data_IF_720982426261
#
_entry.id   IF_720982426261
#
_cell.length_a   1.000
_cell.length_b   1.000
_cell.length_c   1.000
_cell.angle_alpha   90.00
_cell.angle_beta   90.00
_cell.angle_gamma   90.00
#
_symmetry.space_group_name_H-M   'P 1'
#
loop_
_entity.id
_entity.type
_entity.pdbx_description
1 polymer ?
#
# COMPACT_ATOMS: atom_id res chain seq x y z
N UNK A 1 8.61 -116.38 12.15
CA UNK A 1 9.70 -115.41 10.88
C UNK A 1 8.37 -114.37 10.12
N UNK A 2 9.11 -113.57 10.28
CA UNK A 2 7.96 -112.35 10.11
C UNK A 2 8.39 -111.71 8.77
N UNK A 3 7.80 -110.53 7.86
CA UNK A 3 8.56 -109.90 7.29
C UNK A 3 8.74 -108.54 7.28
N UNK A 4 9.59 -108.24 6.52
CA UNK A 4 10.94 -107.46 6.68
C UNK A 4 9.75 -106.24 6.27
N UNK A 5 9.51 -105.04 6.47
CA UNK A 5 9.44 -104.19 6.18
C UNK A 5 10.68 -102.36 5.99
N UNK A 6 10.13 -101.93 5.37
CA UNK A 6 11.58 -100.66 5.20
C UNK A 6 10.77 -99.49 4.99
N UNK A 7 11.51 -98.51 5.49
CA UNK A 7 11.09 -97.32 5.18
C UNK A 7 11.83 -96.25 4.68
N UNK A 8 11.58 -95.70 3.33
CA UNK A 8 13.14 -94.67 3.14
C UNK A 8 12.41 -93.22 3.20
N UNK A 9 12.94 -92.27 3.86
CA UNK A 9 12.67 -91.22 3.64
C UNK A 9 14.04 -90.36 2.26
N UNK A 10 13.10 -90.20 1.09
CA UNK A 10 14.04 -89.19 0.38
C UNK A 10 13.57 -87.60 0.57
N UNK A 11 12.59 -87.36 1.75
CA UNK A 11 12.31 -85.57 1.38
C UNK A 11 13.28 -85.15 2.34
N UNK A 12 13.67 -84.07 2.21
CA UNK A 12 14.66 -83.02 3.16
C UNK A 12 14.08 -83.10 5.00
N UNK A 13 12.67 -83.22 5.31
CA UNK A 13 12.14 -83.19 6.14
C UNK A 13 12.34 -84.32 7.40
N UNK A 14 12.15 -84.48 8.56
CA UNK A 14 12.23 -85.09 9.27
C UNK A 14 10.09 -85.81 9.16
N UNK A 15 10.47 -87.24 9.17
CA UNK A 15 9.22 -87.67 9.75
C UNK A 15 9.16 -89.15 10.95
N UNK A 16 8.19 -89.15 11.24
CA UNK A 16 7.49 -90.23 12.15
C UNK A 16 6.82 -90.94 11.58
N UNK A 17 7.04 -92.13 12.11
CA UNK A 17 5.96 -93.25 11.91
C UNK A 17 5.67 -94.11 12.84
N UNK A 18 4.70 -94.93 13.20
CA UNK A 18 4.36 -96.15 13.65
C UNK A 18 3.19 -97.04 12.77
N UNK A 19 3.37 -98.66 13.90
CA UNK A 19 3.05 -99.49 13.38
C UNK A 19 2.31 -100.40 14.01
N UNK A 20 1.56 -101.07 13.52
CA UNK A 20 0.40 -101.43 14.97
C UNK A 20 0.87 -102.48 15.77
N UNK A 21 2.57 -103.20 15.38
CA UNK A 21 3.62 -103.69 16.50
C UNK A 21 4.35 -103.48 17.52
N UNK A 22 4.41 -102.23 16.90
CA UNK A 22 5.79 -100.89 17.66
C UNK A 22 4.50 -100.03 18.58
N UNK A 23 5.43 -100.21 20.01
CA UNK A 23 4.44 -99.15 20.81
C UNK A 23 5.32 -97.61 20.54
N UNK A 24 5.10 -97.38 19.55
CA UNK A 24 4.84 -95.77 19.65
C UNK A 24 5.92 -95.25 17.82
N UNK A 25 5.95 -93.68 18.08
CA UNK A 25 6.36 -93.58 16.66
C UNK A 25 7.88 -93.52 16.76
N UNK A 26 8.40 -93.73 15.49
CA UNK A 26 10.06 -94.02 15.07
C UNK A 26 10.43 -93.44 14.57
N UNK A 27 11.48 -91.93 14.70
CA UNK A 27 12.09 -91.44 13.91
C UNK A 27 12.28 -91.57 12.69
N UNK A 28 12.86 -90.75 11.38
CA UNK A 28 13.25 -91.51 10.34
C UNK A 28 13.71 -89.87 10.41
N UNK A 29 14.75 -89.41 10.04
CA UNK A 29 15.50 -88.62 9.11
C UNK A 29 15.66 -88.15 7.87
N UNK A 30 16.06 -87.18 7.49
CA UNK A 30 15.84 -86.79 5.89
C UNK A 30 17.07 -87.71 5.35
N UNK A 31 16.87 -88.07 4.30
CA UNK A 31 18.19 -88.58 3.18
C UNK A 31 17.97 -90.35 4.13
N UNK A 32 17.06 -91.33 5.20
CA UNK A 32 17.33 -92.22 5.83
C UNK A 32 16.38 -93.48 5.61
N UNK A 33 17.02 -94.50 5.93
CA UNK A 33 16.12 -95.41 5.79
C UNK A 33 16.31 -96.56 6.98
N UNK A 34 15.05 -96.92 7.41
CA UNK A 34 14.74 -97.23 8.34
C UNK A 34 14.02 -98.69 8.45
N UNK A 35 14.42 -100.20 8.90
CA UNK A 35 13.96 -101.37 8.61
C UNK A 35 13.48 -101.82 9.55
N UNK A 36 12.36 -103.13 9.59
CA UNK A 36 12.17 -103.61 10.67
C UNK A 36 11.28 -105.28 10.52
N UNK A 37 11.09 -105.85 11.31
CA UNK A 37 10.34 -107.15 11.47
C UNK A 37 9.27 -106.76 11.55
N UNK A 38 8.12 -107.17 10.94
CA UNK A 38 6.57 -107.13 10.95
C UNK A 38 6.13 -108.61 11.46
N UNK A 39 4.86 -109.11 12.31
CA UNK A 39 4.08 -110.32 12.37
C UNK A 39 3.96 -110.30 11.17
N UNK A 40 3.23 -111.22 10.37
CA UNK A 40 2.18 -111.98 9.31
C UNK A 40 0.91 -111.61 9.41
N UNK A 41 0.56 -110.76 8.33
CA UNK A 41 -0.99 -110.45 8.45
C UNK A 41 -1.77 -110.05 7.80
N UNK A 42 -2.80 -109.94 6.90
CA UNK A 42 -3.77 -109.86 5.85
C UNK A 42 -3.78 -107.92 6.55
N UNK A 43 -4.42 -107.58 7.23
CA UNK A 43 -4.66 -106.19 7.50
C UNK A 43 -3.69 -105.65 8.36
N UNK A 44 -2.67 -104.84 7.77
CA UNK A 44 -1.72 -104.15 8.58
C UNK A 44 -1.41 -102.77 8.40
N UNK A 45 -1.49 -101.50 9.59
CA UNK A 45 -1.11 -100.40 9.23
C UNK A 45 -0.17 -99.60 9.50
N UNK A 46 0.01 -98.68 8.48
CA UNK A 46 1.30 -97.87 9.00
C UNK A 46 1.02 -96.81 8.93
N UNK A 47 1.05 -95.81 10.07
CA UNK A 47 0.86 -94.72 10.02
C UNK A 47 2.14 -93.68 9.98
N UNK A 48 2.28 -92.53 9.35
CA UNK A 48 3.18 -91.20 9.32
C UNK A 48 2.96 -90.13 9.33
N UNK A 49 3.72 -89.32 10.59
CA UNK A 49 3.52 -88.18 10.52
C UNK A 49 4.70 -86.83 10.10
N UNK A 50 4.05 -86.10 10.00
CA UNK A 50 5.23 -84.66 9.34
C UNK A 50 5.71 -84.40 10.91
N UNK A 51 7.50 -84.18 11.20
CA UNK A 51 7.35 -83.61 12.29
C UNK A 51 7.05 -83.73 13.45
N UNK A 52 6.57 -82.45 14.30
CA UNK A 52 5.87 -82.61 15.50
C UNK A 52 3.92 -82.21 15.18
N UNK A 53 3.46 -82.33 13.79
CA UNK A 53 1.95 -82.68 13.83
C UNK A 53 1.27 -83.54 14.99
N UNK A 54 0.15 -83.17 15.41
CA UNK A 54 -0.53 -83.88 15.98
C UNK A 54 -1.36 -85.38 15.75
N UNK A 55 -1.66 -85.06 14.18
CA UNK A 55 -2.47 -85.90 13.59
C UNK A 55 -1.21 -86.72 12.62
N UNK A 56 -2.07 -88.01 12.07
CA UNK A 56 -1.21 -88.34 11.14
C UNK A 56 -1.25 -87.93 9.28
N UNK A 57 -0.30 -87.69 8.81
CA UNK A 57 -0.14 -87.00 7.24
C UNK A 57 -0.73 -88.56 6.29
N UNK A 58 -0.13 -89.68 6.83
CA UNK A 58 -0.45 -90.70 5.78
C UNK A 58 -1.36 -92.06 6.71
N UNK A 59 -1.83 -92.75 6.30
CA UNK A 59 -2.55 -94.02 6.98
C UNK A 59 -2.93 -94.54 5.83
N UNK A 60 -1.69 -95.70 6.11
CA UNK A 60 -1.97 -96.92 4.98
C UNK A 60 -2.18 -97.94 5.52
N UNK A 61 -2.84 -98.95 4.74
CA UNK A 61 -3.15 -100.29 4.92
C UNK A 61 -2.33 -101.56 4.07
N UNK A 62 -1.40 -102.44 4.34
CA UNK A 62 -0.76 -103.10 3.98
C UNK A 62 -0.76 -104.89 3.99
N UNK A 63 -0.52 -105.59 3.51
CA UNK A 63 -0.42 -106.97 3.59
C UNK A 63 1.18 -107.37 3.55
N UNK A 64 1.39 -108.35 4.95
CA UNK A 64 2.91 -108.71 4.99
C UNK A 64 2.95 -110.07 4.69
N UNK A 65 1.76 -110.75 3.98
CA UNK A 65 1.65 -112.24 3.61
C UNK A 65 2.28 -111.82 2.11
N UNK A 66 2.24 -110.73 1.39
CA UNK A 66 2.61 -110.55 -0.20
C UNK A 66 3.89 -110.47 -0.17
N UNK A 67 5.01 -110.47 0.99
CA UNK A 67 6.11 -110.62 1.17
C UNK A 67 7.19 -108.81 1.44
N UNK A 68 8.21 -108.40 1.50
CA UNK A 68 9.20 -107.42 1.91
C UNK A 68 8.02 -106.30 1.31
N UNK A 69 7.75 -105.46 2.06
CA UNK A 69 7.52 -104.09 1.79
C UNK A 69 8.36 -103.26 2.01
N UNK A 70 8.63 -102.66 1.31
CA UNK A 70 9.09 -100.68 1.03
C UNK A 70 8.40 -99.54 1.07
N UNK A 71 8.18 -98.74 1.55
CA UNK A 71 7.44 -96.99 1.92
C UNK A 71 8.48 -96.28 1.73
N UNK A 72 8.22 -95.32 0.27
CA UNK A 72 8.95 -94.31 -0.13
C UNK A 72 8.62 -92.88 0.36
N UNK A 73 9.06 -91.87 0.97
CA UNK A 73 8.67 -90.47 1.11
C UNK A 73 9.54 -89.97 0.18
N UNK A 74 8.90 -89.49 -0.81
CA UNK A 74 9.65 -88.51 -1.39
C UNK A 74 8.43 -86.89 -1.77
N UNK A 75 9.26 -86.15 -2.26
CA UNK A 75 8.73 -84.81 -2.69
C UNK A 75 8.02 -85.56 -4.52
N UNK A 76 6.87 -84.35 -4.54
CA UNK A 76 6.44 -84.23 -6.52
C UNK A 76 7.75 -83.43 -7.01
N UNK A 77 7.65 -83.36 -8.20
CA UNK A 77 8.66 -82.72 -9.04
C UNK A 77 8.25 -81.14 -8.97
N UNK A 78 6.97 -80.67 -8.63
CA UNK A 78 7.00 -79.04 -8.33
C UNK A 78 6.97 -79.20 -6.45
N UNK A 79 7.72 -79.93 -6.23
CA UNK A 79 7.37 -80.03 -4.45
C UNK A 79 6.32 -79.34 -4.17
N UNK A 80 5.52 -79.57 -4.49
CA UNK A 80 4.03 -79.02 -3.99
C UNK A 80 3.40 -79.76 -3.00
N UNK A 81 3.84 -81.52 -3.37
CA UNK A 81 3.39 -82.77 -2.49
C UNK A 81 4.56 -83.56 -1.88
N UNK A 82 4.15 -84.48 -0.85
CA UNK A 82 4.79 -85.30 -0.61
C UNK A 82 4.02 -86.52 -0.73
N UNK A 83 4.55 -87.67 -2.06
CA UNK A 83 4.74 -88.71 -2.47
C UNK A 83 4.89 -89.74 -1.26
N UNK A 84 3.73 -90.43 -0.88
CA UNK A 84 4.34 -92.15 -0.41
C UNK A 84 4.25 -93.41 -0.89
N UNK A 85 5.03 -93.92 -1.09
CA UNK A 85 4.88 -95.31 -2.36
C UNK A 85 4.84 -96.32 -1.69
N UNK A 86 4.21 -97.71 -1.99
CA UNK A 86 4.24 -98.50 -1.28
C UNK A 86 4.99 -100.08 -2.02
N UNK A 87 6.10 -100.37 -2.27
CA UNK A 87 6.46 -101.41 -3.41
C UNK A 87 5.82 -102.28 -3.80
N UNK A 88 5.42 -103.00 -2.66
CA UNK A 88 4.53 -104.18 -2.47
C UNK A 88 3.24 -104.46 -2.72
N UNK A 89 2.72 -103.33 -2.74
CA UNK A 89 1.13 -103.09 -3.51
C UNK A 89 1.15 -102.58 -4.58
N UNK A 90 2.45 -101.42 -5.03
CA UNK A 90 2.03 -100.06 -6.01
C UNK A 90 1.20 -99.25 -5.33
N UNK A 91 0.66 -98.89 -4.45
CA UNK A 91 -0.08 -97.82 -3.54
C UNK A 91 0.83 -96.56 -3.46
N UNK A 92 -0.19 -95.30 -4.03
CA UNK A 92 0.79 -94.14 -3.87
C UNK A 92 0.10 -93.26 -2.94
N UNK A 93 -0.17 -92.69 -2.20
CA UNK A 93 -0.78 -91.59 -1.58
C UNK A 93 -0.19 -89.98 -1.60
N UNK A 94 -0.79 -89.39 -1.23
CA UNK A 94 -0.18 -87.71 -0.95
C UNK A 94 -0.60 -86.90 -0.18
N UNK A 95 0.06 -86.31 0.46
CA UNK A 95 0.35 -85.19 1.58
C UNK A 95 0.13 -83.50 1.09
N UNK A 96 0.00 -82.55 1.26
CA UNK A 96 0.48 -81.40 1.21
C UNK A 96 1.96 -81.74 1.71
N UNK A 97 3.05 -80.73 1.13
CA UNK A 97 4.31 -80.24 1.40
C UNK A 97 3.95 -79.32 2.57
N UNK A 98 4.21 -79.76 3.61
CA UNK A 98 3.92 -78.53 4.82
C UNK A 98 5.21 -77.78 4.99
N UNK A 99 6.48 -78.62 4.45
CA UNK A 99 7.78 -77.28 4.71
C UNK A 99 7.79 -76.52 3.74
N UNK A 100 7.21 -76.48 2.86
CA UNK A 100 6.91 -75.81 1.44
C UNK A 100 6.45 -75.06 2.00
N UNK A 101 5.53 -74.91 2.30
CA UNK A 101 4.28 -74.04 2.60
C UNK A 101 4.85 -72.70 3.69
N UNK A 102 5.18 -73.78 4.41
CA UNK A 102 5.92 -72.80 5.85
C UNK A 102 6.91 -71.90 5.22
N UNK A 103 7.65 -72.57 4.41
CA UNK A 103 8.87 -71.64 3.47
C UNK A 103 8.61 -70.16 2.49
N UNK A 104 6.96 -70.87 1.92
CA UNK A 104 6.40 -70.02 1.35
C UNK A 104 5.73 -68.72 1.91
N UNK A 105 5.24 -68.71 2.91
CA UNK A 105 4.95 -67.94 3.52
C UNK A 105 6.14 -67.16 3.99
N UNK A 106 6.76 -67.63 4.95
CA UNK A 106 7.78 -66.84 5.71
C UNK A 106 8.60 -66.11 4.55
N UNK A 107 9.09 -66.16 3.20
CA UNK A 107 9.42 -65.53 2.22
C UNK A 107 8.38 -64.82 1.44
N UNK A 108 6.77 -64.69 1.74
CA UNK A 108 6.03 -63.46 1.61
C UNK A 108 6.13 -62.47 2.76
N UNK A 109 6.02 -62.81 3.75
CA UNK A 109 6.43 -61.82 4.96
C UNK A 109 7.53 -61.49 4.85
N UNK A 110 9.05 -61.95 5.22
CA UNK A 110 9.77 -61.06 4.81
C UNK A 110 9.80 -60.09 3.24
N UNK A 111 9.43 -60.73 2.36
CA UNK A 111 8.85 -59.77 1.48
C UNK A 111 8.26 -58.45 1.79
N UNK A 112 7.71 -58.44 2.25
CA UNK A 112 6.07 -57.84 2.72
C UNK A 112 6.79 -56.31 3.72
N UNK A 113 7.54 -57.29 4.98
CA UNK A 113 8.59 -56.70 5.65
C UNK A 113 9.48 -55.57 5.22
N UNK A 114 10.43 -55.91 3.94
CA UNK A 114 11.11 -55.67 3.11
C UNK A 114 10.19 -54.09 2.51
N UNK A 115 9.62 -54.61 1.97
CA UNK A 115 8.62 -53.14 0.92
C UNK A 115 8.34 -52.13 2.29
N UNK A 116 7.85 -52.88 3.28
CA UNK A 116 7.75 -51.38 4.66
C UNK A 116 8.56 -50.65 4.97
N UNK A 117 9.84 -51.29 5.44
CA UNK A 117 10.91 -50.85 5.42
C UNK A 117 11.33 -50.09 4.58
N UNK A 118 11.13 -50.35 3.05
CA UNK A 118 11.46 -48.95 2.05
C UNK A 118 10.70 -47.97 1.93
N UNK A 119 9.32 -48.52 2.28
CA UNK A 119 8.18 -47.14 2.18
C UNK A 119 8.41 -46.25 2.95
N UNK A 120 8.76 -46.71 4.66
CA UNK A 120 9.25 -45.78 5.39
C UNK A 120 10.74 -45.02 5.23
N UNK A 121 11.72 -45.49 4.59
CA UNK A 121 12.41 -44.70 4.38
C UNK A 121 12.23 -43.67 3.06
N UNK A 122 11.49 -43.73 2.11
CA UNK A 122 10.77 -43.04 1.35
C UNK A 122 10.05 -41.82 1.82
N UNK A 123 9.12 -42.29 2.58
CA UNK A 123 8.47 -41.34 3.23
C UNK A 123 9.22 -40.23 4.11
N UNK A 124 10.27 -41.12 4.86
CA UNK A 124 11.53 -40.21 5.99
C UNK A 124 11.99 -39.29 4.80
N UNK A 125 12.73 -39.63 3.76
CA UNK A 125 13.54 -38.93 3.05
C UNK A 125 12.74 -37.54 2.23
N UNK A 126 11.21 -37.90 1.61
CA UNK A 126 10.37 -37.18 1.30
C UNK A 126 10.11 -35.95 2.84
N UNK A 127 9.80 -36.16 3.62
CA UNK A 127 9.88 -35.25 4.75
C UNK A 127 11.19 -34.29 5.17
N UNK A 128 12.03 -34.87 4.99
CA UNK A 128 13.21 -34.17 4.82
C UNK A 128 13.55 -33.04 3.55
N UNK A 129 13.51 -33.44 2.37
CA UNK A 129 13.55 -32.81 1.29
C UNK A 129 12.11 -32.01 1.34
N UNK A 130 10.99 -32.00 2.02
CA UNK A 130 9.86 -31.21 1.90
C UNK A 130 10.43 -29.88 3.11
N UNK A 131 10.60 -29.51 4.39
CA UNK A 131 11.40 -29.24 5.39
C UNK A 131 12.49 -28.59 5.06
N UNK A 132 13.64 -28.93 4.18
CA UNK A 132 14.46 -28.45 3.45
C UNK A 132 14.36 -27.26 2.27
N UNK A 133 13.21 -27.76 1.13
CA UNK A 133 12.25 -26.89 0.44
C UNK A 133 11.72 -25.59 1.10
N UNK A 134 10.98 -26.21 2.22
CA UNK A 134 9.92 -24.86 3.16
C UNK A 134 10.97 -23.84 3.82
N UNK A 135 12.52 -24.78 4.48
CA UNK A 135 13.24 -23.68 4.86
C UNK A 135 13.84 -22.89 3.63
N UNK A 136 14.24 -22.94 2.70
CA UNK A 136 14.71 -22.49 1.34
C UNK A 136 13.54 -21.86 0.23
N UNK A 137 12.19 -21.70 0.89
CA UNK A 137 11.86 -20.95 0.53
C UNK A 137 11.15 -19.53 1.50
N UNK A 138 11.28 -20.15 2.75
CA UNK A 138 11.20 -19.17 4.23
C UNK A 138 12.37 -18.00 3.80
N UNK A 139 13.88 -18.84 3.63
CA UNK A 139 15.05 -17.63 3.45
C UNK A 139 14.93 -17.22 2.13
N UNK A 140 14.15 -17.31 0.91
CA UNK A 140 13.64 -16.29 -0.06
C UNK A 140 13.08 -15.75 0.53
N UNK A 141 12.24 -15.51 0.90
CA UNK A 141 11.06 -14.47 1.20
C UNK A 141 11.95 -13.43 2.46
N UNK A 142 12.54 -13.62 3.22
CA UNK A 142 12.98 -12.81 4.00
C UNK A 142 14.31 -12.02 3.26
N UNK A 143 14.90 -12.53 2.02
CA UNK A 143 16.07 -11.61 1.17
C UNK A 143 15.27 -10.58 0.41
N UNK A 144 13.90 -11.01 0.08
CA UNK A 144 12.98 -10.09 -0.98
C UNK A 144 12.18 -9.32 -0.07
N UNK A 145 11.71 -9.48 1.40
CA UNK A 145 11.70 -8.74 2.23
C UNK A 145 12.58 -7.47 2.42
N UNK A 146 13.76 -7.97 3.13
CA UNK A 146 14.89 -7.15 3.00
C UNK A 146 15.37 -6.25 2.07
N UNK A 147 15.34 -6.61 0.53
CA UNK A 147 15.31 -5.49 -0.40
C UNK A 147 14.14 -4.48 -0.82
N UNK A 148 13.13 -5.24 -0.67
CA UNK A 148 11.84 -4.29 -0.35
C UNK A 148 11.79 -3.25 0.50
N UNK A 149 12.37 -3.40 1.70
CA UNK A 149 13.02 -2.37 2.55
C UNK A 149 13.92 -1.76 2.79
N UNK A 150 14.80 -2.19 1.61
CA UNK A 150 15.77 -0.86 1.00
C UNK A 150 15.37 -0.16 0.04
N UNK A 151 14.51 -0.82 -1.35
CA UNK A 151 14.09 0.47 -1.72
C UNK A 151 12.90 1.60 -1.38
N UNK A 152 12.45 0.57 -0.31
CA UNK A 152 11.56 1.69 0.25
C UNK A 152 12.03 2.89 1.19
N UNK A 153 13.05 2.83 1.53
CA UNK A 153 13.86 3.90 2.30
C UNK A 153 15.00 4.49 1.28
N UNK A 154 15.24 3.97 0.24
CA UNK A 154 15.94 4.80 -1.17
C UNK A 154 14.88 5.95 -1.33
N UNK A 155 14.19 5.22 -1.93
CA UNK A 155 12.42 5.86 -2.20
C UNK A 155 11.86 6.93 -1.65
N UNK A 156 11.96 7.21 -0.24
CA UNK A 156 11.87 8.11 0.89
C UNK A 156 12.63 8.64 0.52
N UNK A 157 13.76 8.10 0.84
CA UNK A 157 14.98 9.64 0.52
C UNK A 157 15.20 10.24 -1.27
N UNK A 158 14.92 9.47 -2.02
CA UNK A 158 14.89 10.29 -3.24
C UNK A 158 13.70 11.18 -3.61
N UNK A 159 12.10 10.83 -2.90
CA UNK A 159 11.11 11.92 -2.87
C UNK A 159 11.31 12.65 -1.71
N UNK A 160 12.09 12.73 -0.66
CA UNK A 160 12.49 14.23 0.37
C UNK A 160 13.57 14.57 -0.87
N UNK A 161 14.65 14.11 -1.48
CA UNK A 161 16.07 14.60 -1.88
C UNK A 161 14.74 16.18 -3.11
N UNK A 162 14.23 15.49 -3.83
CA UNK A 162 13.08 16.19 -5.15
C UNK A 162 12.47 16.54 -4.10
N UNK A 163 11.41 16.82 -3.53
CA UNK A 163 10.75 17.93 -2.33
C UNK A 163 12.01 18.85 -2.21
N UNK A 164 12.69 18.61 -1.42
CA UNK A 164 14.07 19.41 -1.44
C UNK A 164 14.37 20.70 -2.52
N UNK A 165 14.46 20.12 -3.59
CA UNK A 165 15.11 20.30 -4.81
C UNK A 165 13.81 21.19 -5.52
N UNK A 166 12.57 20.54 -5.71
CA UNK A 166 11.25 21.53 -6.03
C UNK A 166 10.67 22.59 -5.30
N UNK A 167 11.42 22.80 -4.00
CA UNK A 167 11.07 23.71 -2.93
C UNK A 167 12.34 24.77 -2.94
N UNK A 168 13.45 25.28 -3.02
CA UNK A 168 14.25 25.72 -3.85
C UNK A 168 14.64 25.85 -4.79
N UNK A 169 13.60 25.26 -5.92
CA UNK A 169 12.94 25.73 -7.44
C UNK A 169 12.20 27.10 -7.09
N UNK A 170 11.19 26.58 -6.56
CA UNK A 170 9.73 27.72 -5.83
C UNK A 170 10.73 28.88 -5.62
N UNK A 171 11.38 28.85 -4.47
CA UNK A 171 12.12 30.03 -4.04
C UNK A 171 12.83 30.72 -5.02
N UNK A 172 13.92 29.71 -5.76
CA UNK A 172 14.31 30.92 -6.38
C UNK A 172 13.87 31.60 -7.72
N UNK A 173 12.19 31.30 -8.15
CA UNK A 173 11.54 31.21 -9.37
C UNK A 173 10.64 33.17 -8.24
N UNK A 174 10.42 32.80 -6.75
CA UNK A 174 9.57 33.85 -6.03
C UNK A 174 10.72 34.75 -6.22
N UNK A 175 12.10 34.76 -5.38
CA UNK A 175 12.95 35.57 -5.35
C UNK A 175 13.20 36.77 -7.07
N UNK A 176 13.26 35.60 -7.88
CA UNK A 176 12.82 36.10 -9.45
C UNK A 176 12.07 37.21 -9.63
N UNK A 177 10.60 36.65 -9.40
CA UNK A 177 9.77 37.29 -9.32
C UNK A 177 9.58 38.92 -8.65
N UNK A 178 10.05 38.94 -7.21
CA UNK A 178 10.21 39.96 -6.31
C UNK A 178 11.64 41.20 -6.97
N UNK A 179 12.41 40.54 -7.29
CA UNK A 179 13.14 41.76 -8.00
C UNK A 179 12.92 42.32 -9.42
N UNK A 180 12.56 41.55 -10.44
CA UNK A 180 11.39 42.03 -11.09
C UNK A 180 10.38 43.02 -11.12
N UNK A 181 9.73 42.81 -9.76
CA UNK A 181 8.68 43.63 -9.80
C UNK A 181 9.22 44.88 -8.76
N UNK A 182 10.70 45.03 -8.19
CA UNK A 182 11.12 45.96 -6.97
C UNK A 182 12.02 46.83 -8.67
N UNK A 183 12.29 46.64 -9.74
CA UNK A 183 12.64 46.98 -10.60
C UNK A 183 11.74 47.66 -11.41
N UNK A 184 10.54 47.51 -11.54
CA UNK A 184 9.76 47.88 -12.15
C UNK A 184 9.01 49.26 -11.46
N UNK A 185 9.06 48.81 -10.15
CA UNK A 185 8.52 49.60 -9.01
C UNK A 185 8.92 50.75 -9.03
N UNK A 186 10.63 50.99 -9.43
CA UNK A 186 11.46 51.73 -9.30
C UNK A 186 11.14 52.63 -10.40
N UNK A 187 11.11 51.95 -11.54
CA UNK A 187 11.18 52.81 -12.82
C UNK A 187 10.08 53.67 -13.14
N UNK A 188 8.83 52.69 -12.55
CA UNK A 188 7.60 53.52 -12.19
C UNK A 188 7.60 55.18 -11.19
N UNK A 189 8.44 54.97 -10.06
CA UNK A 189 8.51 56.37 -9.47
C UNK A 189 9.68 57.40 -9.79
N UNK A 190 10.73 56.83 -11.01
CA UNK A 190 11.21 57.68 -11.31
C UNK A 190 10.63 58.14 -12.71
N UNK A 191 9.68 57.47 -13.48
CA UNK A 191 9.24 58.27 -14.23
C UNK A 191 7.74 59.33 -13.26
N UNK A 192 7.33 58.93 -12.16
CA UNK A 192 6.59 59.72 -11.41
C UNK A 192 7.68 60.94 -10.86
N UNK A 193 9.08 61.04 -10.49
CA UNK A 193 9.30 62.14 -9.93
C UNK A 193 10.02 62.81 -11.85
N UNK A 194 10.18 62.38 -12.25
CA UNK A 194 10.71 63.51 -13.28
C UNK A 194 9.39 64.03 -14.12
N UNK A 195 8.15 63.19 -14.00
CA UNK A 195 6.78 64.07 -14.66
C UNK A 195 6.32 64.72 -13.72
N UNK A 196 6.49 64.84 -12.41
CA UNK A 196 5.97 65.61 -10.72
C UNK A 196 7.23 66.98 -11.39
N UNK A 197 8.58 66.83 -11.73
CA UNK A 197 9.39 67.94 -12.12
C UNK A 197 9.25 68.48 -13.44
N UNK A 198 8.93 67.86 -13.93
CA UNK A 198 8.50 68.52 -15.76
C UNK A 198 7.37 69.49 -15.38
N UNK A 199 6.20 69.44 -14.41
CA UNK A 199 5.23 70.19 -14.32
C UNK A 199 5.47 71.28 -13.08
N UNK A 200 6.08 71.46 -12.67
CA UNK A 200 5.91 72.29 -11.34
C UNK A 200 6.80 73.49 -11.67
N UNK A 201 7.24 73.76 -12.72
CA UNK A 201 8.06 74.89 -13.45
C UNK A 201 7.83 76.45 -14.11
N UNK A 202 6.82 75.76 -14.86
CA UNK A 202 6.08 76.35 -16.25
C UNK A 202 4.92 77.07 -16.19
N UNK A 203 3.66 76.11 -15.13
CA UNK A 203 2.48 76.54 -14.73
C UNK A 203 2.41 77.57 -13.39
N UNK A 204 3.14 77.66 -12.85
CA UNK A 204 2.88 78.08 -11.71
C UNK A 204 2.93 79.97 -11.58
N UNK A 205 4.18 80.03 -12.53
CA UNK A 205 4.57 81.10 -12.93
C UNK A 205 4.14 81.96 -13.89
N UNK A 206 3.10 81.43 -14.95
CA UNK A 206 2.53 81.61 -15.61
C UNK A 206 0.54 82.01 -15.55
N UNK A 207 0.31 81.14 -14.11
CA UNK A 207 -0.73 81.33 -13.05
C UNK A 207 -0.63 82.53 -12.43
N UNK A 208 0.48 82.76 -11.67
CA UNK A 208 0.64 84.20 -10.79
C UNK A 208 0.81 84.74 -11.58
N UNK A 209 1.30 85.29 -12.86
CA UNK A 209 1.54 86.48 -13.52
C UNK A 209 -0.22 86.61 -14.39
N UNK A 210 -0.56 85.84 -14.81
CA UNK A 210 -2.00 85.77 -15.15
C UNK A 210 -2.76 86.62 -14.13
N UNK A 211 -2.47 86.26 -12.44
CA UNK A 211 -3.36 86.51 -11.33
C UNK A 211 -2.42 88.08 -10.98
N UNK A 212 -1.35 88.58 -10.95
CA UNK A 212 -0.97 89.51 -10.67
C UNK A 212 -1.45 90.85 -11.58
N UNK A 213 -1.56 90.74 -13.06
CA UNK A 213 -2.06 91.13 -14.09
C UNK A 213 -3.51 91.65 -13.81
N UNK A 214 -4.58 90.77 -13.15
CA UNK A 214 -5.98 90.60 -12.94
C UNK A 214 -6.09 91.41 -12.01
N UNK A 215 -4.80 91.72 -10.44
CA UNK A 215 -5.11 92.13 -9.40
C UNK A 215 -4.69 93.91 -10.01
N UNK A 216 -3.78 93.96 -10.72
CA UNK A 216 -3.64 95.30 -11.21
C UNK A 216 -4.46 96.09 -12.00
N UNK A 217 -5.29 95.10 -12.85
CA UNK A 217 -6.43 95.62 -13.84
C UNK A 217 -7.60 95.85 -13.06
N UNK A 218 -8.10 95.42 -12.22
CA UNK A 218 -9.11 95.93 -11.21
C UNK A 218 -8.68 96.73 -10.32
N UNK A 219 -7.70 97.34 -10.23
CA UNK A 219 -7.56 97.93 -8.88
C UNK A 219 -7.69 97.91 -7.70
N UNK A 220 -7.30 96.59 -7.49
CA UNK A 220 -7.37 95.66 -5.72
C UNK A 220 -6.28 95.76 -5.28
N UNK A 221 -6.92 96.69 -4.18
CA UNK A 221 -5.69 97.31 -3.20
C UNK A 221 -6.49 96.55 -1.81
N UNK A 222 -5.23 96.30 -1.01
CA UNK A 222 -5.01 95.47 0.59
C UNK A 222 -5.70 95.90 1.39
N UNK A 223 -6.96 95.65 1.89
CA UNK A 223 -7.71 96.57 3.25
C UNK A 223 -7.58 95.63 4.17
N UNK A 224 -6.71 96.59 5.18
CA UNK A 224 -5.84 95.88 6.08
C UNK A 224 -6.41 96.04 7.37
N UNK A 225 -7.97 96.06 7.50
CA UNK A 225 -9.19 96.44 8.70
C UNK A 225 -9.96 95.32 8.49
N UNK A 226 -9.83 94.60 7.64
CA UNK A 226 -11.16 93.77 7.81
C UNK A 226 -10.49 92.14 8.26
N UNK A 227 -11.78 92.29 8.95
CA UNK A 227 -11.49 90.98 10.05
C UNK A 227 -11.79 89.91 9.22
N UNK A 228 -11.05 88.82 9.44
CA UNK A 228 -11.27 87.18 8.77
C UNK A 228 -12.31 86.81 9.48
N UNK A 229 -12.92 86.62 10.50
CA UNK A 229 -13.94 86.40 10.91
C UNK A 229 -15.66 87.21 9.94
N UNK A 230 -15.36 88.08 9.97
CA UNK A 230 -16.31 88.87 9.05
C UNK A 230 -16.40 88.21 7.36
N UNK A 231 -16.08 88.04 6.97
CA UNK A 231 -15.38 87.35 5.80
C UNK A 231 -15.69 85.95 5.20
N UNK A 232 -15.15 84.90 6.04
CA UNK A 232 -15.98 83.80 6.71
C UNK A 232 -17.38 83.82 6.59
N UNK A 233 -17.98 84.61 7.67
CA UNK A 233 -19.76 84.44 7.24
C UNK A 233 -20.23 84.97 6.23
N UNK A 234 -19.65 86.13 5.37
CA UNK A 234 -20.13 86.34 4.35
C UNK A 234 -19.92 85.53 3.01
N UNK A 235 -18.56 84.83 3.07
CA UNK A 235 -18.68 83.61 2.28
C UNK A 235 -19.67 82.58 2.76
N UNK A 236 -19.91 82.11 3.67
CA UNK A 236 -20.96 81.26 4.13
C UNK A 236 -22.00 81.31 3.74
N UNK A 237 -22.62 82.36 4.06
CA UNK A 237 -24.19 83.24 3.66
C UNK A 237 -24.22 83.02 1.96
N UNK A 238 -23.10 83.98 1.23
CA UNK A 238 -23.07 83.47 -0.69
C UNK A 238 -23.34 82.29 -1.09
N UNK A 239 -22.09 81.23 -0.32
CA UNK A 239 -22.31 79.58 -0.73
C UNK A 239 -23.62 79.03 -0.46
N UNK A 240 -24.52 79.67 0.61
CA UNK A 240 -25.66 79.10 0.95
C UNK A 240 -26.59 79.65 0.14
N UNK A 241 -26.65 80.79 -0.33
CA UNK A 241 -27.32 81.35 -1.66
C UNK A 241 -27.21 80.41 -2.29
N UNK A 242 -26.18 80.60 -3.49
CA UNK A 242 -26.03 79.93 -4.84
C UNK A 242 -26.14 78.04 -4.17
N UNK A 243 -25.87 77.64 -3.39
CA UNK A 243 -26.56 76.07 -3.64
C UNK A 243 -28.15 76.36 -3.66
N UNK A 244 -28.84 77.19 -2.60
CA UNK A 244 -30.13 77.17 -2.63
C UNK A 244 -30.70 77.68 -4.08
N UNK A 245 -30.31 78.58 -5.11
CA UNK A 245 -30.53 79.08 -6.36
C UNK A 245 -30.15 77.82 -6.84
N UNK A 246 -28.98 76.97 -7.18
CA UNK A 246 -29.08 75.87 -7.84
C UNK A 246 -30.14 74.38 -7.90
N UNK A 247 -30.23 74.41 -6.35
CA UNK A 247 -31.54 73.56 -6.32
C UNK A 247 -32.82 73.93 -6.65
N UNK A 248 -32.96 75.01 -6.64
CA UNK A 248 -34.21 75.66 -7.57
C UNK A 248 -34.00 75.38 -8.48
N UNK A 249 -33.21 75.96 -9.27
CA UNK A 249 -33.09 75.66 -10.89
C UNK A 249 -32.99 74.66 -11.66
N UNK A 250 -32.27 73.75 -10.77
CA UNK A 250 -32.49 72.20 -11.13
C UNK A 250 -33.31 71.67 -10.70
N UNK A 251 -34.65 71.47 -10.31
CA UNK A 251 -35.62 70.97 -9.68
C UNK A 251 -34.92 70.07 -8.28
N UNK A 252 -33.92 70.28 -7.88
CA UNK A 252 -33.43 69.27 -7.02
C UNK A 252 -34.56 69.32 -5.22
N UNK A 253 -34.78 68.70 -4.38
CA UNK A 253 -35.84 68.55 -3.30
C UNK A 253 -35.01 69.66 -1.98
N UNK A 254 -35.52 69.93 -1.47
CA UNK A 254 -34.73 71.41 0.09
C UNK A 254 -34.27 69.65 0.98
N UNK A 255 -33.84 68.60 0.46
CA UNK A 255 -33.41 67.81 1.36
C UNK A 255 -32.05 67.76 0.86
N UNK A 256 -31.76 68.24 -0.43
CA UNK A 256 -30.56 67.81 -1.28
C UNK A 256 -29.56 69.16 -0.72
N UNK A 257 -30.23 70.20 0.32
CA UNK A 257 -29.39 71.42 0.54
C UNK A 257 -28.45 70.44 2.14
N UNK A 258 -29.52 70.02 3.01
CA UNK A 258 -29.27 69.11 3.89
C UNK A 258 -27.82 68.49 4.09
N UNK A 259 -27.81 67.39 3.09
CA UNK A 259 -26.40 66.87 2.14
C UNK A 259 -25.57 67.41 2.36
N UNK A 260 -25.63 68.89 1.07
CA UNK A 260 -24.32 69.52 1.22
C UNK A 260 -23.80 70.11 2.67
N UNK A 261 -24.66 70.38 3.37
CA UNK A 261 -24.09 70.80 4.82
C UNK A 261 -23.49 69.81 5.30
N UNK A 262 -24.17 69.15 5.52
CA UNK A 262 -23.49 67.15 5.89
C UNK A 262 -22.31 66.57 5.74
N UNK A 263 -22.43 66.69 4.55
CA UNK A 263 -20.75 66.66 3.90
C UNK A 263 -19.76 67.60 3.91
N UNK A 264 -20.39 68.55 4.04
CA UNK A 264 -19.25 69.69 4.71
C UNK A 264 -18.91 69.47 6.02
N UNK A 265 -19.37 68.54 6.89
CA UNK A 265 -18.79 68.48 8.20
C UNK A 265 -18.32 67.11 9.06
N UNK A 266 -18.31 65.90 7.76
CA UNK A 266 -18.25 64.65 7.95
C UNK A 266 -16.56 64.12 6.96
N UNK A 267 -15.93 63.84 7.96
CA UNK A 267 -14.07 63.23 7.12
C UNK A 267 -13.27 64.67 6.18
N UNK A 268 -12.05 63.98 7.16
CA UNK A 268 -10.66 64.75 5.69
C UNK A 268 -10.45 63.96 5.06
N UNK A 269 -11.39 62.97 4.59
CA UNK A 269 -10.99 62.48 3.33
C UNK A 269 -11.75 63.20 2.16
N UNK A 270 -12.38 63.68 2.47
CA UNK A 270 -13.28 64.73 2.01
C UNK A 270 -12.53 66.21 0.77
N UNK A 271 -11.30 66.58 1.81
CA UNK A 271 -10.75 67.58 1.44
C UNK A 271 -10.26 68.07 0.11
N UNK A 272 -9.72 66.80 -0.42
CA UNK A 272 -9.29 66.44 -2.30
C UNK A 272 -10.51 66.68 -3.04
N UNK A 273 -11.74 65.71 -2.19
CA UNK A 273 -12.66 65.80 -3.44
C UNK A 273 -13.45 67.41 -3.10
N UNK A 274 -13.54 67.59 -1.99
CA UNK A 274 -14.01 69.97 -2.02
C UNK A 274 -13.40 70.66 -3.04
N UNK A 275 -11.81 69.80 -2.39
CA UNK A 275 -10.80 70.94 -3.72
C UNK A 275 -11.28 70.73 -5.30
N UNK A 276 -11.17 69.61 -5.29
CA UNK A 276 -11.55 69.31 -6.88
C UNK A 276 -13.17 69.56 -7.12
N UNK A 277 -14.40 69.36 -6.63
CA UNK A 277 -15.61 69.90 -6.20
C UNK A 277 -15.85 71.71 -6.72
N UNK A 278 -14.69 72.57 -5.72
CA UNK A 278 -14.27 73.73 -5.79
C UNK A 278 -13.75 74.25 -7.20
N UNK A 279 -12.71 73.06 -7.67
CA UNK A 279 -12.28 72.99 -9.01
C UNK A 279 -13.02 73.46 -10.18
N UNK A 280 -14.04 72.33 -9.72
CA UNK A 280 -15.21 72.01 -11.12
C UNK A 280 -16.09 73.46 -10.95
N UNK A 281 -16.54 73.74 -10.00
CA UNK A 281 -17.71 74.52 -9.72
C UNK A 281 -16.84 75.78 -9.90
N UNK A 282 -15.94 76.13 -9.83
CA UNK A 282 -14.85 77.79 -10.17
C UNK A 282 -14.51 77.41 -11.69
N UNK A 283 -14.84 76.29 -12.44
CA UNK A 283 -14.50 75.96 -14.17
C UNK A 283 -16.04 76.41 -14.33
N UNK A 284 -17.30 76.14 -13.66
CA UNK A 284 -18.33 76.53 -14.16
C UNK A 284 -18.75 77.60 -13.85
N UNK A 285 -18.18 78.25 -12.50
CA UNK A 285 -18.87 79.72 -13.00
C UNK A 285 -18.22 80.62 -14.60
N UNK A 286 -16.57 79.96 -14.33
CA UNK A 286 -15.67 80.76 -15.57
C UNK A 286 -16.64 80.18 -16.65
N UNK A 287 -16.82 79.48 -17.09
CA UNK A 287 -18.57 79.18 -18.08
C UNK A 287 -19.54 79.52 -18.16
N UNK A 288 -20.23 79.85 -16.95
CA UNK A 288 -21.26 80.52 -17.01
C UNK A 288 -21.15 81.95 -17.03
N UNK A 289 -20.52 82.85 -18.29
CA UNK A 289 -20.31 83.73 -18.41
C UNK A 289 -20.48 85.13 -17.31
N UNK A 290 -19.53 85.96 -16.93
CA UNK A 290 -19.94 87.02 -16.39
C UNK A 290 -20.33 87.91 -17.70
N UNK A 291 -21.12 87.59 -17.98
CA UNK A 291 -22.51 88.82 -18.64
C UNK A 291 -23.93 88.92 -18.23
N UNK A 292 -23.83 89.78 -16.82
CA UNK A 292 -25.38 89.96 -16.55
C UNK A 292 -24.94 89.95 -15.13
N UNK A 293 -24.55 91.20 -14.31
CA UNK A 293 -25.07 91.92 -12.86
C UNK A 293 -23.75 92.71 -12.50
N UNK A 294 -23.77 93.71 -13.36
CA UNK A 294 -23.51 94.92 -13.21
C UNK A 294 -24.80 95.75 -12.30
N UNK A 295 -24.54 95.45 -10.79
CA UNK A 295 -26.01 95.94 -9.95
C UNK A 295 -25.76 96.25 -8.56
N UNK A 296 -24.66 97.36 -8.33
CA UNK A 296 -24.62 98.36 -7.04
C UNK A 296 -24.07 97.97 -6.20
N UNK A 297 -22.95 97.99 -5.67
CA UNK A 297 -22.28 98.04 -4.09
C UNK A 297 -22.44 97.49 -3.04
N UNK A 298 -21.29 96.26 -3.44
CA UNK A 298 -20.95 96.36 -1.34
C UNK A 298 -19.27 95.92 -2.27
N UNK A 299 -18.78 96.07 -1.09
CA UNK A 299 -17.01 95.60 -0.96
C UNK A 299 -17.00 94.47 -0.94
N UNK A 300 -16.10 93.32 -1.39
CA UNK A 300 -15.50 92.02 -1.09
C UNK A 300 -14.45 91.66 -1.18
N UNK A 301 -13.04 92.03 0.00
CA UNK A 301 -12.08 91.66 -0.03
C UNK A 301 -11.47 90.27 0.07
N UNK A 302 -10.35 90.16 -0.72
CA UNK A 302 -9.85 88.75 -0.57
C UNK A 302 -8.92 88.44 -0.22
N UNK A 303 -8.69 88.82 1.02
CA UNK A 303 -6.96 88.88 2.17
C UNK A 303 -7.59 87.50 2.07
N UNK A 304 -8.44 86.28 2.14
CA UNK A 304 -8.37 85.25 3.07
C UNK A 304 -8.10 83.96 1.67
N UNK A 305 -7.22 83.63 1.25
CA UNK A 305 -7.22 82.77 0.13
C UNK A 305 -6.02 82.54 -0.01
N UNK A 306 -4.85 83.56 0.31
CA UNK A 306 -3.19 82.94 0.80
C UNK A 306 -2.91 82.45 2.08
N UNK A 307 -4.10 82.58 3.10
CA UNK A 307 -3.88 82.07 4.56
C UNK A 307 -4.17 80.34 4.27
N UNK A 308 -5.18 80.17 3.50
CA UNK A 308 -5.57 79.02 3.60
C UNK A 308 -4.65 77.84 2.83
N UNK A 309 -3.71 78.40 1.96
CA UNK A 309 -2.97 77.70 1.17
C UNK A 309 -1.93 77.65 1.97
N UNK A 310 -1.31 78.50 2.42
CA UNK A 310 -0.13 78.07 3.08
C UNK A 310 -0.11 77.33 4.98
N UNK A 311 -1.34 77.04 5.21
CA UNK A 311 -1.74 76.01 6.17
C UNK A 311 -2.07 74.39 5.89
N UNK A 312 -2.72 74.06 4.78
CA UNK A 312 -2.39 73.19 4.03
C UNK A 312 -0.91 72.40 3.65
N UNK A 313 -0.01 72.92 3.94
CA UNK A 313 1.48 72.44 2.92
C UNK A 313 2.47 72.15 4.79
N UNK A 314 1.82 72.71 5.70
CA UNK A 314 3.15 72.27 6.77
C UNK A 314 2.20 71.47 7.36
N UNK A 315 2.46 70.01 7.34
CA UNK A 315 2.24 68.75 8.40
C UNK A 315 2.02 67.77 7.68
N UNK A 316 3.01 66.97 7.43
CA UNK A 316 3.13 65.29 7.82
C UNK A 316 4.91 65.11 8.48
N UNK A 317 5.52 64.93 9.44
CA UNK A 317 6.07 64.47 10.17
C UNK A 317 6.44 64.79 11.22
N UNK A 318 5.39 63.58 12.00
CA UNK A 318 5.26 63.62 13.35
C UNK A 318 4.61 62.52 13.28
N UNK A 319 5.29 61.08 13.56
CA UNK A 319 4.45 59.68 14.02
C UNK A 319 4.98 58.76 13.65
N UNK A 320 6.24 58.24 14.18
CA UNK A 320 6.14 57.08 14.46
C UNK A 320 5.48 56.37 16.08
#
# INVERSE_FOLDING_TARGET
>A
MGAKVSVVNQTPYTWYFDTQDNRGYTYIGPGSTTSYEESLAIHRYIYFRYENHSWNSFSYEYNTHKGNTCFILRETYDRSQIQMHCTSEGGTHYCPNYGKIKEDENRRQQQEEERRRQERQIEEDNRRRQQEEERRRLERLEREQRIQQELDRESELSRRKLSRATERLREKQSFRGHEKHHERTQVLHQQIEDDAAAIEWNEVIDIEEKFNNLLIKYQITEDKEMQLLQIWSRIKILQNELAVQYCRENNLSVWSQFTFDLLQRSSQFLRHLYSSLCTVAMKMLKMMKISRLVGRSTTFSWVCWSSFISQVQLWPNAFY
#
